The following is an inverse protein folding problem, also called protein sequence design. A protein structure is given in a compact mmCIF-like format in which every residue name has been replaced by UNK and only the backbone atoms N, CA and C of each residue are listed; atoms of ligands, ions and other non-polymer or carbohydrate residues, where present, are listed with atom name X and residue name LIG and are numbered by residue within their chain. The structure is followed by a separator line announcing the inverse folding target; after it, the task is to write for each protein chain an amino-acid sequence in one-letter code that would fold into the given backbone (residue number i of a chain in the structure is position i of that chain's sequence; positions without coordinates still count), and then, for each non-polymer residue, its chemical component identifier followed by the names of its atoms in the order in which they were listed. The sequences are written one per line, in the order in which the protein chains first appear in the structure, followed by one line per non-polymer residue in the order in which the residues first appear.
data_IF_652285988697
#
_entry.id   IF_652285988697
#
_cell.length_a   1.000
_cell.length_b   1.000
_cell.length_c   1.000
_cell.angle_alpha   90.00
_cell.angle_beta   90.00
_cell.angle_gamma   90.00
#
_symmetry.space_group_name_H-M   'P 1'
#
loop_
_entity.id
_entity.type
_entity.pdbx_description
1 polymer ?
#
# COMPACT_ATOMS: atom_id res chain seq x y z
N UNK A 1 5.12 -4.14 50.26
CA UNK A 1 6.76 -4.50 50.13
C UNK A 1 7.35 -2.85 50.92
N UNK A 2 7.95 -3.21 51.87
CA UNK A 2 8.88 -2.57 52.72
C UNK A 2 10.23 -2.16 51.85
N UNK A 3 10.20 -1.21 51.22
CA UNK A 3 11.53 -0.62 50.93
C UNK A 3 12.42 -0.53 51.40
N UNK A 4 12.52 -0.66 52.93
CA UNK A 4 13.93 -0.52 53.39
C UNK A 4 14.63 -1.73 53.47
N UNK A 5 13.84 -2.72 52.68
CA UNK A 5 14.92 -4.20 52.81
C UNK A 5 15.75 -4.43 51.83
N UNK A 6 15.91 -3.59 50.64
CA UNK A 6 15.99 -3.79 49.35
C UNK A 6 17.77 -3.37 49.44
N UNK A 7 18.36 -4.08 48.59
CA UNK A 7 20.19 -3.81 48.67
C UNK A 7 20.67 -2.55 48.02
N UNK A 8 21.01 -1.74 47.93
CA UNK A 8 21.46 -0.57 47.23
C UNK A 8 21.62 -0.42 45.90
N UNK A 9 21.83 -2.07 45.03
CA UNK A 9 22.17 -2.13 43.88
C UNK A 9 20.28 -2.75 43.59
N UNK A 10 19.78 -2.84 44.46
CA UNK A 10 17.87 -2.70 43.88
C UNK A 10 17.33 -1.79 43.82
N UNK A 11 17.48 -0.67 44.74
CA UNK A 11 17.14 0.63 45.05
C UNK A 11 17.47 1.32 43.49
N UNK A 12 18.81 1.53 43.59
CA UNK A 12 19.71 1.82 42.04
C UNK A 12 18.57 1.72 40.77
N UNK A 13 18.47 0.26 40.77
CA UNK A 13 17.92 -0.48 39.48
C UNK A 13 16.68 0.29 39.51
N UNK A 14 15.74 0.01 41.06
CA UNK A 14 14.23 0.49 40.69
C UNK A 14 13.89 2.32 40.47
N UNK A 15 15.00 2.47 40.97
CA UNK A 15 15.26 4.38 40.73
C UNK A 15 15.22 4.72 38.97
N UNK A 16 16.25 3.49 38.66
CA UNK A 16 16.71 3.94 37.39
C UNK A 16 15.03 3.35 36.13
N UNK A 17 14.47 2.46 36.45
CA UNK A 17 13.70 1.49 35.81
C UNK A 17 12.07 3.15 36.31
N UNK A 18 11.99 3.46 37.85
CA UNK A 18 10.89 4.87 38.15
C UNK A 18 10.81 5.89 37.48
N UNK A 19 12.55 6.08 37.03
CA UNK A 19 12.73 7.25 36.28
C UNK A 19 12.44 7.35 35.04
N UNK A 20 12.64 6.14 33.93
CA UNK A 20 12.01 5.87 32.17
C UNK A 20 10.63 5.78 32.92
N UNK A 21 9.52 5.24 33.14
CA UNK A 21 8.41 5.58 33.72
C UNK A 21 7.91 6.80 33.61
N UNK A 22 8.13 7.90 34.75
CA UNK A 22 8.06 9.36 34.66
C UNK A 22 8.91 9.64 33.30
N UNK A 23 9.57 9.71 32.81
CA UNK A 23 10.08 10.41 31.26
C UNK A 23 9.22 9.91 30.31
N UNK A 24 8.84 8.71 30.20
CA UNK A 24 7.64 7.88 29.26
C UNK A 24 6.27 8.87 29.07
N UNK A 25 6.35 8.82 30.47
CA UNK A 25 4.73 9.08 30.70
C UNK A 25 4.59 11.00 30.72
N UNK A 26 5.59 11.56 30.69
CA UNK A 26 5.34 12.98 30.69
C UNK A 26 5.71 13.11 28.98
N UNK A 27 6.93 12.23 28.16
CA UNK A 27 6.36 12.13 27.05
C UNK A 27 5.21 12.04 25.87
N UNK A 28 4.64 11.32 26.83
CA UNK A 28 3.45 10.99 26.28
C UNK A 28 2.43 11.76 26.28
N UNK A 29 2.33 12.36 27.81
CA UNK A 29 1.39 13.91 27.64
C UNK A 29 1.80 14.97 26.97
N UNK A 30 2.98 15.45 26.85
CA UNK A 30 3.43 16.15 26.42
C UNK A 30 3.35 16.04 24.69
N UNK A 31 3.19 14.86 23.99
CA UNK A 31 2.81 14.46 23.07
C UNK A 31 1.50 14.85 22.44
N UNK A 32 0.50 14.21 23.45
CA UNK A 32 -0.89 14.08 23.23
C UNK A 32 -1.61 15.80 23.51
N UNK A 33 -0.55 16.45 24.57
CA UNK A 33 -0.71 18.11 24.33
C UNK A 33 -0.43 18.60 23.41
N UNK A 34 0.34 18.38 22.11
CA UNK A 34 1.12 18.88 21.42
C UNK A 34 -0.16 18.66 20.54
N UNK A 35 -0.64 17.59 19.79
CA UNK A 35 -1.00 16.66 19.34
C UNK A 35 -2.64 17.57 19.03
N UNK A 36 -3.01 17.53 20.27
CA UNK A 36 -4.38 18.68 20.40
C UNK A 36 -4.33 19.92 20.43
N UNK A 37 -3.33 20.46 20.15
CA UNK A 37 -3.53 21.92 19.58
C UNK A 37 -2.72 21.81 18.52
N UNK A 38 -2.58 21.23 17.11
CA UNK A 38 -2.31 21.25 16.02
C UNK A 38 -3.86 21.26 15.47
N UNK A 39 -3.83 22.26 14.48
CA UNK A 39 -5.38 22.63 13.62
C UNK A 39 -5.26 21.57 12.67
N UNK A 40 -4.28 20.85 12.17
CA UNK A 40 -3.99 19.90 11.02
C UNK A 40 -3.23 18.07 11.40
N UNK A 41 -3.34 17.43 11.27
CA UNK A 41 -3.19 16.05 11.58
C UNK A 41 -1.79 15.66 11.29
N UNK A 42 -0.95 15.18 12.91
CA UNK A 42 0.40 15.42 12.90
C UNK A 42 0.97 14.79 11.61
N UNK A 43 0.55 13.42 10.82
CA UNK A 43 0.79 12.90 10.17
C UNK A 43 -0.17 13.14 8.96
N UNK A 44 0.14 13.50 7.34
CA UNK A 44 -0.82 14.04 6.61
C UNK A 44 -1.09 13.15 5.96
N UNK A 45 -2.48 12.95 5.64
CA UNK A 45 -3.11 11.99 5.22
C UNK A 45 -2.85 11.46 3.75
N UNK A 46 -1.88 10.53 3.03
CA UNK A 46 -2.43 10.76 1.95
C UNK A 46 -2.94 9.90 1.04
N UNK A 47 -4.04 9.47 1.86
CA UNK A 47 -5.25 8.68 1.23
C UNK A 47 -6.23 9.18 1.17
N UNK A 48 -7.20 9.35 -0.25
CA UNK A 48 -8.80 10.14 -0.06
C UNK A 48 -9.30 9.12 -0.41
N UNK A 49 -10.24 8.79 0.26
CA UNK A 49 -11.19 7.65 -0.01
C UNK A 49 -12.92 8.31 0.02
N UNK A 50 -13.27 8.78 -1.17
CA UNK A 50 -14.42 9.42 -1.73
C UNK A 50 -15.08 8.28 -2.23
N UNK A 51 -16.09 7.43 -1.73
CA UNK A 51 -17.11 6.50 -2.20
C UNK A 51 -18.16 6.66 -2.84
N UNK A 52 -19.01 6.36 -4.06
CA UNK A 52 -19.83 6.47 -4.93
C UNK A 52 -21.37 4.90 -3.57
N UNK A 53 -21.94 5.35 -4.11
CA UNK A 53 -23.28 4.05 -3.45
C UNK A 53 -22.23 3.08 -4.13
N UNK A 54 -22.06 2.94 -5.70
CA UNK A 54 -21.61 1.68 -5.88
C UNK A 54 -20.40 1.35 -5.68
N UNK A 55 -19.60 1.94 -5.53
CA UNK A 55 -17.85 1.90 -4.39
C UNK A 55 -18.12 1.45 -3.19
N UNK A 56 -18.88 1.72 -2.64
CA UNK A 56 -19.30 1.31 -1.28
C UNK A 56 -20.05 -0.52 -1.14
N UNK A 57 -21.19 -0.47 -2.40
CA UNK A 57 -21.13 -1.89 -2.02
C UNK A 57 -19.86 -2.73 -2.96
N UNK A 58 -19.24 -2.27 -3.70
CA UNK A 58 -17.81 -2.72 -4.01
C UNK A 58 -17.00 -3.24 -3.31
N UNK A 59 -17.26 -2.33 -2.19
CA UNK A 59 -16.17 -2.70 -0.53
C UNK A 59 -16.89 -3.90 0.04
N UNK A 60 -18.16 -4.15 -0.15
CA UNK A 60 -18.94 -5.24 0.84
C UNK A 60 -18.52 -6.34 0.04
N UNK A 61 -18.63 -6.42 -1.30
CA UNK A 61 -18.35 -7.72 -2.09
C UNK A 61 -16.79 -7.57 -1.95
N UNK A 62 -15.93 -6.91 -2.10
CA UNK A 62 -14.66 -6.83 -1.35
C UNK A 62 -14.23 -7.56 -0.04
N UNK A 63 -14.81 -7.77 0.73
CA UNK A 63 -14.42 -8.45 1.87
C UNK A 63 -15.69 -9.59 2.20
N UNK A 64 -16.67 -9.82 1.55
CA UNK A 64 -17.54 -11.07 1.30
C UNK A 64 -17.06 -12.08 0.33
N UNK A 65 -16.75 -11.48 -0.32
CA UNK A 65 -15.24 -12.25 -1.52
C UNK A 65 -14.01 -12.29 -1.14
N UNK A 66 -13.24 -12.27 0.20
CA UNK A 66 -12.54 -12.88 0.95
C UNK A 66 -11.35 -11.92 0.14
N UNK A 67 -11.53 -11.58 -0.56
CA UNK A 67 -9.92 -10.14 -1.03
C UNK A 67 -9.34 -9.55 0.12
N UNK A 68 -9.69 -9.47 1.12
CA UNK A 68 -8.96 -8.77 2.50
C UNK A 68 -8.06 -9.97 3.56
N UNK A 69 -8.37 -11.54 3.21
CA UNK A 69 -7.61 -11.82 3.44
C UNK A 69 -6.41 -12.31 2.94
N UNK A 70 -5.97 -11.48 1.69
CA UNK A 70 -4.26 -11.39 1.22
C UNK A 70 -4.13 -9.90 0.99
N UNK A 71 -5.01 -8.62 0.85
CA UNK A 71 -5.16 -7.41 0.16
C UNK A 71 -5.38 -6.88 1.33
N UNK A 72 -4.96 -5.62 1.59
CA UNK A 72 -5.01 -4.59 2.17
C UNK A 72 -5.59 -3.58 1.49
N UNK A 73 -6.94 -3.25 1.78
CA UNK A 73 -7.96 -1.81 1.58
C UNK A 73 -8.17 -1.08 2.23
N UNK A 74 -8.52 0.38 2.26
CA UNK A 74 -8.80 1.20 3.47
C UNK A 74 -8.44 0.73 4.76
N UNK A 75 -6.91 0.64 4.45
CA UNK A 75 -6.12 0.46 5.75
C UNK A 75 -6.53 -0.95 6.64
N UNK A 76 -7.34 -1.43 6.04
CA UNK A 76 -7.69 -2.80 6.68
C UNK A 76 -7.59 -3.76 5.19
N UNK A 77 -7.34 -5.52 6.52
CA UNK A 77 -6.64 -6.24 5.48
C UNK A 77 -5.82 -6.96 5.66
N UNK A 78 -4.87 -7.65 5.38
CA UNK A 78 -3.63 -7.90 5.64
C UNK A 78 -2.82 -7.69 4.49
N UNK A 79 -1.26 -8.13 4.58
CA UNK A 79 -0.18 -7.81 4.06
C UNK A 79 0.17 -8.59 2.76
N UNK A 80 -0.26 -9.79 2.71
CA UNK A 80 0.11 -10.79 1.87
C UNK A 80 -0.01 -10.71 0.73
N UNK A 81 -1.06 -10.18 -0.16
CA UNK A 81 -0.96 -9.72 -1.15
C UNK A 81 -0.11 -8.21 -1.02
N UNK A 82 -0.68 -7.38 -2.18
CA UNK A 82 -0.48 -6.25 -2.14
C UNK A 82 -1.25 -4.93 -2.20
N UNK A 83 -1.05 -4.00 -1.26
CA UNK A 83 -1.43 -3.04 -0.77
C UNK A 83 -2.24 -2.42 -1.65
N UNK A 84 -3.97 -2.35 -2.02
CA UNK A 84 -4.45 -1.48 -2.63
C UNK A 84 -4.63 -0.25 -2.41
N UNK A 85 -4.71 0.51 -1.01
CA UNK A 85 -4.71 1.74 -0.85
C UNK A 85 -4.06 2.63 -1.81
N UNK A 86 -4.46 3.49 -2.85
CA UNK A 86 -3.99 4.50 -3.33
C UNK A 86 -3.99 3.63 -4.93
N UNK A 87 -4.51 2.67 -5.56
CA UNK A 87 -4.78 1.54 -6.44
C UNK A 87 -5.40 2.40 -7.79
N UNK A 88 -5.77 3.07 -6.66
CA UNK A 88 -7.20 4.52 -8.24
C UNK A 88 -6.11 5.07 -8.61
N UNK A 89 -5.30 5.72 -8.06
CA UNK A 89 -4.50 6.81 -8.60
C UNK A 89 -3.44 6.25 -9.54
N UNK A 90 -3.27 5.06 -9.39
CA UNK A 90 -2.20 4.48 -10.13
C UNK A 90 -2.91 3.32 -11.85
N UNK A 91 -3.78 2.83 -11.47
CA UNK A 91 -4.04 2.55 -12.72
C UNK A 91 -6.10 3.19 -12.91
N UNK A 92 -6.74 3.05 -13.86
CA UNK A 92 -7.74 3.11 -14.38
C UNK A 92 -8.95 2.62 -14.19
N UNK A 93 -10.21 2.64 -13.83
CA UNK A 93 -11.12 1.64 -13.86
C UNK A 93 -11.30 0.53 -15.04
N UNK A 94 -10.76 1.10 -15.82
CA UNK A 94 -11.22 0.03 -17.46
C UNK A 94 -9.83 -1.00 -17.29
N UNK A 95 -8.51 -0.98 -16.45
CA UNK A 95 -7.76 -1.49 -16.31
C UNK A 95 -8.18 -2.33 -15.26
N UNK A 96 -8.50 -2.22 -14.24
CA UNK A 96 -8.90 -2.69 -13.16
C UNK A 96 -9.32 -3.92 -13.10
N UNK A 97 -10.79 -3.13 -13.81
CA UNK A 97 -11.81 -4.22 -14.69
C UNK A 97 -11.43 -5.42 -15.35
N UNK A 98 -10.11 -5.24 -16.43
CA UNK A 98 -9.84 -6.06 -17.48
C UNK A 98 -9.26 -6.84 -16.49
N UNK A 99 -7.85 -6.77 -15.49
CA UNK A 99 -7.26 -7.24 -14.65
C UNK A 99 -7.81 -8.57 -13.87
N UNK A 100 -9.24 -7.63 -13.13
CA UNK A 100 -9.98 -8.47 -12.53
C UNK A 100 -10.26 -9.99 -13.24
N UNK A 101 -10.71 -9.59 -14.97
CA UNK A 101 -11.05 -10.70 -15.45
C UNK A 101 -10.43 -11.41 -15.96
N UNK A 102 -9.15 -11.23 -16.40
CA UNK A 102 -8.02 -11.72 -17.13
C UNK A 102 -6.40 -11.11 -16.86
N UNK A 103 -6.51 -11.45 -15.23
CA UNK A 103 -5.24 -10.95 -15.37
C UNK A 103 -3.77 -10.87 -15.92
N UNK A 104 -3.73 -12.43 -16.22
CA UNK A 104 -2.61 -12.58 -17.29
C UNK A 104 -2.61 -11.88 -18.58
N UNK A 105 -3.37 -11.64 -19.21
CA UNK A 105 -3.71 -11.80 -20.32
C UNK A 105 -3.46 -9.74 -20.22
N UNK A 106 -4.01 -8.81 -19.05
CA UNK A 106 -3.95 -7.65 -18.79
C UNK A 106 -2.33 -7.19 -18.72
N UNK A 107 -1.68 -8.25 -17.72
CA UNK A 107 -0.12 -7.77 -17.30
C UNK A 107 0.34 -8.55 -18.67
N UNK A 108 0.14 -9.12 -19.44
CA UNK A 108 1.16 -9.36 -20.29
C UNK A 108 2.16 -10.65 -19.66
N UNK A 109 2.11 -11.33 -18.59
CA UNK A 109 2.95 -11.95 -17.21
C UNK A 109 2.29 -13.15 -16.51
N UNK A 110 2.27 -14.73 -16.53
CA UNK A 110 2.29 -14.79 -15.54
C UNK A 110 2.33 -14.21 -14.36
N UNK A 111 1.24 -13.84 -13.48
CA UNK A 111 1.24 -13.20 -12.18
C UNK A 111 1.68 -14.18 -11.35
N UNK A 112 2.58 -13.94 -10.60
CA UNK A 112 3.00 -14.94 -9.31
C UNK A 112 2.62 -14.39 -8.36
N UNK A 113 1.97 -13.13 -8.04
CA UNK A 113 1.22 -12.42 -7.34
C UNK A 113 -0.44 -13.15 -6.58
N UNK A 114 -0.78 -13.45 -7.84
CA UNK A 114 -1.78 -14.64 -7.42
C UNK A 114 -1.20 -15.86 -7.37
N UNK A 115 -0.13 -16.48 -6.70
CA UNK A 115 0.19 -17.76 -6.75
C UNK A 115 -0.67 -18.96 -7.16
N UNK A 116 -1.72 -19.11 -7.14
CA UNK A 116 -2.69 -20.05 -7.74
C UNK A 116 -3.79 -19.87 -8.23
N UNK A 117 -3.59 -20.13 -9.37
CA UNK A 117 -4.66 -20.29 -10.34
C UNK A 117 -6.03 -20.53 -9.80
N UNK A 118 -6.21 -20.66 -9.15
CA UNK A 118 -7.61 -21.09 -8.18
C UNK A 118 -8.25 -19.88 -7.96
N UNK A 119 -7.28 -19.21 -6.76
CA UNK A 119 -7.99 -17.22 -6.85
C UNK A 119 -8.10 -16.53 -7.62
N UNK A 120 -7.13 -16.22 -9.11
CA UNK A 120 -7.44 -15.41 -10.15
C UNK A 120 -8.67 -16.70 -10.65
N UNK A 121 -8.87 -17.60 -11.18
CA UNK A 121 -10.67 -18.08 -11.00
C UNK A 121 -11.66 -17.86 -10.73
N UNK A 122 -11.43 -18.22 -9.64
CA UNK A 122 -12.70 -17.62 -8.73
C UNK A 122 -13.02 -16.25 -8.70
N UNK A 123 -12.03 -15.27 -8.83
CA UNK A 123 -12.35 -13.85 -9.18
C UNK A 123 -12.90 -13.62 -10.27
N UNK A 124 -11.77 -14.11 -11.67
CA UNK A 124 -12.56 -14.23 -13.13
C UNK A 124 -14.06 -14.93 -13.17
N UNK A 125 -14.50 -15.78 -12.19
CA UNK A 125 -15.71 -16.17 -12.66
C UNK A 125 -16.65 -15.41 -12.08
N UNK A 126 -16.51 -14.69 -10.81
CA UNK A 126 -17.63 -13.67 -10.61
C UNK A 126 -18.31 -13.13 -11.57
N UNK A 127 -19.98 -12.87 -11.33
CA UNK A 127 -20.68 -12.05 -12.02
C UNK A 127 -20.24 -10.62 -12.59
N UNK A 128 -20.43 -10.40 -13.67
CA UNK A 128 -19.60 -9.26 -14.10
C UNK A 128 -20.20 -7.54 -13.47
N UNK A 129 -21.44 -8.11 -13.21
CA UNK A 129 -21.80 -6.51 -12.37
C UNK A 129 -20.62 -6.56 -10.82
N UNK A 130 -20.75 -7.86 -9.85
CA UNK A 130 -19.86 -8.10 -9.19
C UNK A 130 -18.44 -7.02 -8.92
N UNK A 131 -17.51 -7.25 -10.59
CA UNK A 131 -16.60 -7.53 -10.57
C UNK A 131 -17.02 -5.75 -11.32
N UNK A 132 -17.62 -5.08 -11.85
CA UNK A 132 -17.70 -3.87 -12.14
C UNK A 132 -17.40 -2.93 -10.19
N UNK A 133 -18.67 -3.56 -9.80
CA UNK A 133 -18.30 -2.59 -8.50
C UNK A 133 -17.45 -2.90 -7.83
N UNK A 134 -16.79 -3.88 -7.43
CA UNK A 134 -15.36 -4.25 -6.86
C UNK A 134 -13.96 -3.08 -7.75
N UNK A 135 -14.34 -3.28 -9.01
CA UNK A 135 -13.41 -2.17 -10.15
C UNK A 135 -13.65 -1.23 -9.74
N UNK A 136 -14.89 -0.13 -9.17
CA UNK A 136 -15.35 0.97 -8.78
C UNK A 136 -14.55 1.10 -7.48
N UNK A 137 -15.11 0.28 -6.72
CA UNK A 137 -14.07 0.52 -5.44
C UNK A 137 -12.98 1.07 -5.01
N UNK A 138 -11.94 -0.03 -6.11
CA UNK A 138 -10.50 -0.08 -6.33
C UNK A 138 -10.36 0.94 -6.95
N UNK A 139 -10.93 1.52 -7.55
CA UNK A 139 -10.75 2.98 -8.68
C UNK A 139 -11.12 4.12 -7.67
N UNK A 140 -11.77 3.85 -6.86
CA UNK A 140 -12.23 5.19 -5.52
C UNK A 140 -11.24 5.00 -4.28
N UNK A 141 -10.11 4.19 -4.57
CA UNK A 141 -8.91 4.45 -3.59
C UNK A 141 -7.79 5.00 -4.02
N UNK A 142 -7.96 6.22 -3.93
CA UNK A 142 -7.50 7.28 -4.29
C UNK A 142 -6.02 7.60 -2.79
N UNK A 143 -5.07 8.28 -3.96
CA UNK A 143 -4.01 8.72 -2.93
C UNK A 143 -3.48 9.33 -3.43
N UNK A 144 -2.63 10.54 -2.42
CA UNK A 144 -1.68 11.31 -3.02
C UNK A 144 -0.62 10.94 -4.37
N UNK A 145 -0.43 11.52 -5.18
CA UNK A 145 1.22 11.19 -6.26
C UNK A 145 2.16 11.51 -5.59
N UNK A 146 3.02 10.42 -5.49
CA UNK A 146 4.76 10.69 -5.33
C UNK A 146 4.55 10.01 -3.52
N UNK A 147 3.69 9.92 -3.61
CA UNK A 147 3.35 8.89 -1.95
C UNK A 147 3.60 7.46 -1.82
N UNK A 148 3.89 6.94 -0.62
CA UNK A 148 3.97 5.46 -0.83
C UNK A 148 3.08 4.86 -1.45
N UNK A 149 1.49 4.99 -0.93
CA UNK A 149 0.49 4.33 -1.44
C UNK A 149 -0.02 4.54 -2.78
N UNK A 150 0.62 5.61 -3.41
CA UNK A 150 1.05 6.41 -4.73
C UNK A 150 1.77 6.69 -5.51
N UNK A 151 3.16 5.62 -5.64
CA UNK A 151 4.45 6.51 -6.03
C UNK A 151 4.47 6.44 -7.55
N UNK A 152 5.15 7.68 -7.75
CA UNK A 152 5.37 8.09 -9.05
C UNK A 152 5.83 6.76 -9.88
N UNK A 153 5.36 6.68 -11.39
CA UNK A 153 6.13 5.53 -11.86
C UNK A 153 7.83 5.96 -12.36
N UNK A 154 8.33 4.46 -11.86
CA UNK A 154 9.82 5.17 -12.33
C UNK A 154 10.15 5.34 -13.61
N UNK A 155 11.27 6.29 -13.46
CA UNK A 155 11.42 6.74 -15.12
C UNK A 155 12.15 5.41 -15.90
N UNK A 156 11.35 5.79 -17.38
CA UNK A 156 11.73 4.65 -18.48
C UNK A 156 12.69 4.25 -18.22
N UNK A 157 14.17 4.75 -18.22
CA UNK A 157 15.53 4.70 -18.24
C UNK A 157 16.29 5.36 -16.50
N UNK A 158 16.03 4.56 -15.95
CA UNK A 158 17.04 4.31 -14.73
C UNK A 158 18.35 3.48 -14.95
N UNK A 159 19.31 4.60 -15.49
CA UNK A 159 20.53 3.57 -15.70
C UNK A 159 20.98 2.98 -14.33
N UNK A 160 20.65 3.48 -13.20
CA UNK A 160 20.53 3.25 -12.23
C UNK A 160 20.79 1.54 -12.00
N UNK A 161 19.27 0.92 -12.26
CA UNK A 161 19.04 -0.15 -12.59
C UNK A 161 19.94 -1.33 -13.57
N UNK A 162 20.24 -0.54 -14.37
CA UNK A 162 21.25 -1.10 -15.31
C UNK A 162 22.61 -1.27 -14.83
N UNK A 163 22.96 -0.19 -14.31
CA UNK A 163 24.72 0.05 -13.59
C UNK A 163 24.57 -1.33 -12.51
N UNK A 164 23.65 -1.07 -11.98
CA UNK A 164 23.07 -2.52 -10.65
C UNK A 164 23.28 -3.48 -11.13
N UNK A 165 22.57 -4.04 -12.50
CA UNK A 165 22.48 -5.28 -12.59
C UNK A 165 23.92 -5.42 -13.37
N UNK A 166 24.64 -4.58 -14.15
CA UNK A 166 25.89 -4.84 -14.68
C UNK A 166 26.97 -5.10 -13.28
N UNK A 167 26.76 -4.46 -12.66
CA UNK A 167 27.75 -4.98 -11.06
C UNK A 167 27.77 -6.18 -10.48
N UNK A 168 26.35 -6.18 -9.74
CA UNK A 168 26.36 -7.06 -9.06
C UNK A 168 25.30 -8.49 -9.36
N UNK A 169 24.66 -8.40 -10.64
CA UNK A 169 23.98 -9.75 -11.31
C UNK A 169 25.43 -10.99 -11.52
N UNK A 170 24.63 -12.24 -10.97
CA UNK A 170 25.47 -13.00 -11.36
C UNK A 170 25.32 -13.52 -12.85
N UNK A 171 26.85 -13.68 -13.71
CA UNK A 171 26.97 -13.33 -15.30
C UNK A 171 25.92 -14.98 -15.96
N UNK A 172 25.31 -15.32 -15.15
CA UNK A 172 24.11 -16.00 -15.68
C UNK A 172 22.70 -15.01 -15.93
N UNK A 173 22.63 -14.03 -14.85
CA UNK A 173 21.27 -13.53 -14.93
C UNK A 173 21.62 -12.27 -16.20
N UNK A 174 23.06 -11.88 -16.32
CA UNK A 174 23.40 -10.82 -17.23
C UNK A 174 22.81 -11.03 -18.31
N UNK A 175 22.69 -12.43 -19.05
CA UNK A 175 22.23 -12.59 -20.18
C UNK A 175 20.65 -12.58 -20.20
N UNK A 176 20.04 -12.70 -19.32
CA UNK A 176 18.56 -13.04 -19.24
C UNK A 176 17.88 -11.71 -18.96
N UNK A 177 18.87 -10.52 -18.32
CA UNK A 177 18.08 -9.60 -18.12
C UNK A 177 17.26 -8.73 -18.80
N UNK A 178 16.15 -8.77 -18.81
CA UNK A 178 15.60 -7.64 -19.80
C UNK A 178 14.45 -6.85 -18.94
N UNK A 179 14.75 -5.53 -19.14
CA UNK A 179 14.23 -4.71 -18.40
C UNK A 179 12.61 -4.50 -19.15
N UNK A 180 11.46 -5.19 -18.35
CA UNK A 180 10.13 -5.01 -18.82
C UNK A 180 9.78 -3.86 -19.30
N UNK A 181 10.55 -2.39 -18.15
CA UNK A 181 9.67 -1.17 -18.85
C UNK A 181 9.91 -0.71 -19.86
N UNK A 182 11.13 -1.08 -20.73
CA UNK A 182 11.50 -0.85 -22.43
C UNK A 182 10.23 -1.40 -22.85
N UNK A 183 9.68 -2.71 -22.25
CA UNK A 183 8.53 -3.20 -23.53
C UNK A 183 7.46 -2.21 -23.77
N UNK A 184 6.75 -1.93 -22.03
CA UNK A 184 5.89 -0.81 -22.01
C UNK A 184 5.70 0.26 -22.94
N UNK A 185 4.00 -0.18 -24.02
CA UNK A 185 4.23 0.99 -24.50
C UNK A 185 3.36 2.12 -23.48
N UNK A 186 4.13 3.56 -23.41
CA UNK A 186 4.46 4.09 -22.45
C UNK A 186 2.65 4.70 -22.31
N UNK A 187 2.63 4.63 -21.15
CA UNK A 187 1.13 5.00 -20.82
C UNK A 187 0.97 6.51 -21.05
N UNK A 188 -0.54 6.45 -21.92
CA UNK A 188 -0.91 7.75 -22.43
C UNK A 188 -1.03 8.60 -21.32
N UNK A 189 -0.35 9.54 -21.71
CA UNK A 189 -0.38 10.76 -21.09
C UNK A 189 -1.78 11.25 -20.92
N UNK A 190 -2.63 10.79 -19.96
CA UNK A 190 -3.85 11.74 -19.51
C UNK A 190 -3.26 12.97 -19.22
N UNK A 191 -3.77 13.95 -20.29
CA UNK A 191 -3.53 15.51 -20.07
C UNK A 191 -3.95 15.87 -18.26
N UNK A 192 -2.76 16.28 -17.65
CA UNK A 192 -2.91 16.63 -16.61
C UNK A 192 -3.37 18.23 -16.74
N UNK A 193 -4.57 18.53 -16.52
CA UNK A 193 -5.47 19.99 -16.88
C UNK A 193 -4.80 20.23 -15.79
N UNK A 194 -3.95 21.72 -15.86
CA UNK A 194 -3.37 22.62 -14.98
C UNK A 194 -4.52 23.31 -14.03
N UNK A 195 -4.35 22.85 -12.48
CA UNK A 195 -4.84 23.64 -11.28
C UNK A 195 -4.76 24.99 -11.33
N UNK A 196 -6.17 25.72 -12.42
CA UNK A 196 -6.36 27.25 -12.36
C UNK A 196 -5.92 27.44 -10.41
N UNK A 197 -5.43 28.65 -10.83
CA UNK A 197 -5.05 29.73 -9.15
C UNK A 197 -6.21 29.81 -8.69
#
# INVERSE_FOLDING_TARGET
MKFSRLKLGEKILFGIVALIFVFAGLSFVMLEVYRSHLDHPMYPTTTHFDFTPEGLHGSELFRDRGCTSCHRAVRNGTNNGVNLDGIGSRRSLAYLLSFLKKPEATYETKTLDHGLTKEAAYVAGLPDSELHAIAVFLSELKATQGSADARLPMPERSGFVDEMVKIWAPSTWKHEYHDLRQDATPPQRQNATPAQK
#
